data_IF_346889267572
#
_entry.id   IF_346889267572
#
_cell.length_a   1.000
_cell.length_b   1.000
_cell.length_c   1.000
_cell.angle_alpha   90.00
_cell.angle_beta   90.00
_cell.angle_gamma   90.00
#
_symmetry.space_group_name_H-M   'P 1'
#
loop_
_entity.id
_entity.type
_entity.pdbx_description
1 polymer ?
#
# COMPACT_ATOMS: atom_id res chain seq x y z
N UNK A 1 51.67 -19.28 -14.56
CA UNK A 1 52.66 -20.31 -14.99
C UNK A 1 52.11 -20.87 -16.21
N UNK A 2 51.85 -20.56 -17.80
CA UNK A 2 51.25 -21.03 -19.16
C UNK A 2 51.03 -22.96 -19.39
N UNK A 3 50.11 -23.07 -19.97
CA UNK A 3 50.11 -23.60 -21.02
C UNK A 3 48.91 -23.39 -22.35
N UNK A 4 49.30 -22.20 -23.06
CA UNK A 4 48.57 -22.82 -24.18
C UNK A 4 48.61 -23.90 -24.98
N UNK A 5 47.59 -24.46 -25.91
CA UNK A 5 47.53 -25.12 -27.37
C UNK A 5 46.33 -25.56 -27.82
N UNK A 6 46.37 -25.08 -29.06
CA UNK A 6 45.06 -25.87 -29.88
C UNK A 6 46.11 -26.52 -31.13
N UNK A 7 45.44 -27.64 -31.48
CA UNK A 7 45.83 -27.46 -33.11
C UNK A 7 44.51 -27.83 -34.01
N UNK A 8 44.45 -27.03 -35.38
CA UNK A 8 43.65 -27.39 -36.63
C UNK A 8 43.49 -28.59 -37.22
N UNK A 9 42.42 -28.91 -37.66
CA UNK A 9 41.38 -29.23 -38.99
C UNK A 9 42.10 -30.62 -39.78
N UNK A 10 42.30 -31.56 -40.78
CA UNK A 10 41.09 -30.94 -42.16
C UNK A 10 40.54 -32.42 -42.82
N UNK A 11 39.93 -31.73 -44.02
CA UNK A 11 39.34 -32.34 -45.37
C UNK A 11 38.26 -33.27 -45.53
N UNK A 12 36.96 -33.58 -45.96
CA UNK A 12 37.33 -33.61 -47.93
C UNK A 12 35.92 -34.04 -47.91
N UNK A 13 35.66 -33.45 -49.61
CA UNK A 13 34.31 -33.46 -50.25
C UNK A 13 33.97 -34.55 -51.05
N UNK A 14 32.89 -34.84 -51.16
CA UNK A 14 31.98 -35.62 -52.69
C UNK A 14 31.17 -35.10 -53.21
N UNK A 15 31.41 -34.79 -54.23
CA UNK A 15 30.17 -34.37 -55.43
C UNK A 15 29.98 -35.10 -56.74
N UNK A 16 29.14 -34.25 -57.62
CA UNK A 16 28.43 -34.91 -58.74
C UNK A 16 27.14 -35.72 -59.04
N UNK A 17 25.99 -35.43 -59.73
CA UNK A 17 26.03 -35.23 -61.41
C UNK A 17 24.58 -34.32 -61.71
N UNK A 18 24.59 -33.72 -62.22
CA UNK A 18 23.65 -33.33 -63.27
C UNK A 18 22.37 -34.29 -64.03
N UNK A 19 20.94 -33.57 -64.30
CA UNK A 19 20.47 -33.68 -65.71
C UNK A 19 19.85 -32.55 -66.16
N UNK A 20 19.64 -32.00 -67.19
CA UNK A 20 18.86 -30.94 -68.20
C UNK A 20 18.04 -31.54 -68.70
N UNK A 21 16.47 -30.79 -69.64
CA UNK A 21 15.65 -30.94 -70.05
C UNK A 21 14.29 -30.91 -70.13
N UNK A 22 13.33 -30.32 -70.06
CA UNK A 22 13.20 -28.93 -71.29
C UNK A 22 11.93 -28.71 -70.92
N UNK A 23 12.01 -27.58 -72.01
CA UNK A 23 10.69 -26.56 -71.72
C UNK A 23 9.40 -26.73 -72.02
N UNK A 24 8.00 -26.21 -71.45
CA UNK A 24 7.14 -25.41 -72.38
C UNK A 24 6.44 -24.32 -71.07
N UNK A 25 6.67 -22.70 -71.22
CA UNK A 25 5.31 -22.19 -70.85
C UNK A 25 4.00 -22.48 -70.36
N UNK A 26 3.33 -21.64 -69.97
CA UNK A 26 3.04 -19.90 -69.60
C UNK A 26 2.53 -19.63 -68.09
N UNK A 27 2.21 -18.50 -67.94
CA UNK A 27 1.84 -17.30 -66.29
C UNK A 27 1.66 -17.91 -65.20
N UNK A 28 1.71 -17.64 -64.08
CA UNK A 28 1.00 -15.88 -63.73
C UNK A 28 2.00 -15.48 -62.18
N UNK A 29 2.84 -14.16 -62.19
CA UNK A 29 3.68 -13.98 -61.10
C UNK A 29 3.54 -14.10 -59.93
N UNK A 30 4.50 -14.29 -59.51
CA UNK A 30 4.52 -14.85 -58.02
C UNK A 30 5.23 -13.31 -57.57
N UNK A 31 4.99 -12.81 -56.31
CA UNK A 31 5.15 -10.96 -55.79
C UNK A 31 6.02 -11.65 -55.14
N UNK A 32 7.10 -10.21 -55.13
CA UNK A 32 8.42 -10.01 -54.42
C UNK A 32 8.36 -9.66 -53.15
N UNK A 33 9.26 -10.83 -52.38
CA UNK A 33 9.39 -10.75 -50.88
C UNK A 33 9.87 -9.50 -50.72
N UNK A 34 9.27 -8.43 -50.00
CA UNK A 34 10.12 -7.37 -49.58
C UNK A 34 10.11 -7.00 -48.06
N UNK A 35 11.40 -7.80 -47.35
CA UNK A 35 11.67 -7.65 -46.00
C UNK A 35 11.64 -6.24 -45.28
N UNK A 36 10.16 -6.35 -44.62
CA UNK A 36 9.96 -5.02 -44.16
C UNK A 36 10.58 -5.23 -42.41
N UNK A 37 11.95 -4.81 -42.52
CA UNK A 37 12.67 -4.31 -40.81
C UNK A 37 11.60 -4.19 -39.75
N UNK A 38 10.32 -4.53 -39.16
CA UNK A 38 9.54 -4.19 -38.21
C UNK A 38 10.66 -3.58 -37.33
N UNK A 39 10.81 -2.37 -36.80
CA UNK A 39 11.15 -1.62 -35.71
C UNK A 39 10.37 -1.89 -34.22
N UNK A 40 10.84 -2.37 -33.62
CA UNK A 40 10.33 -2.82 -32.34
C UNK A 40 9.95 -1.54 -31.77
N UNK A 41 8.69 -1.64 -31.21
CA UNK A 41 7.79 -0.35 -30.88
C UNK A 41 8.95 0.30 -29.56
N UNK A 42 9.62 1.21 -29.22
CA UNK A 42 10.31 1.62 -28.13
C UNK A 42 9.48 1.15 -26.47
N UNK A 43 10.00 0.67 -25.90
CA UNK A 43 9.82 -0.03 -24.69
C UNK A 43 9.55 1.15 -23.83
N UNK A 44 8.09 1.22 -23.73
CA UNK A 44 7.55 2.51 -22.65
C UNK A 44 8.42 2.26 -21.34
N UNK A 45 9.38 3.53 -20.98
CA UNK A 45 9.76 3.94 -19.92
C UNK A 45 8.78 3.88 -19.12
N UNK A 46 8.78 3.34 -17.76
CA UNK A 46 7.93 2.69 -16.74
C UNK A 46 7.55 4.70 -16.20
N UNK A 47 6.16 4.65 -16.00
CA UNK A 47 5.84 5.69 -15.14
C UNK A 47 6.41 5.68 -13.67
N UNK A 48 7.11 6.59 -12.86
CA UNK A 48 7.70 6.25 -11.66
C UNK A 48 6.01 5.99 -10.86
N UNK A 49 6.52 4.85 -9.85
CA UNK A 49 5.67 4.15 -8.84
C UNK A 49 4.79 5.59 -8.42
N UNK A 50 3.41 5.46 -8.20
CA UNK A 50 2.24 6.75 -7.78
C UNK A 50 2.76 6.83 -6.42
N UNK A 51 3.23 7.83 -5.73
CA UNK A 51 4.03 8.45 -4.76
C UNK A 51 2.75 7.74 -3.33
N UNK A 52 3.64 7.49 -2.46
CA UNK A 52 3.06 6.85 -0.84
C UNK A 52 2.37 8.57 -0.74
N UNK A 53 1.16 8.44 0.09
CA UNK A 53 0.55 9.61 -0.05
C UNK A 53 1.45 10.44 1.21
N UNK A 54 1.90 10.94 1.41
CA UNK A 54 3.15 11.46 2.31
C UNK A 54 2.15 12.69 3.04
N UNK A 55 0.69 12.00 3.45
CA UNK A 55 -0.10 13.08 3.93
C UNK A 55 -0.51 12.61 5.11
N UNK A 56 -0.72 12.87 6.30
CA UNK A 56 -1.78 12.52 7.32
C UNK A 56 -2.84 13.51 7.95
N UNK A 57 -3.70 12.58 7.97
CA UNK A 57 -4.92 13.58 8.75
C UNK A 57 -5.26 13.29 10.35
N UNK A 58 -4.59 13.48 11.38
CA UNK A 58 -4.50 13.25 12.74
C UNK A 58 -5.59 12.88 13.47
N UNK A 59 -5.84 11.76 13.85
CA UNK A 59 -6.92 10.71 14.61
C UNK A 59 -7.47 10.14 13.51
N UNK A 60 -7.21 9.68 12.35
CA UNK A 60 -7.53 9.38 11.35
C UNK A 60 -6.88 8.77 10.04
N UNK A 61 -5.77 9.26 10.02
CA UNK A 61 -4.88 8.29 8.92
C UNK A 61 -3.63 8.90 9.26
N UNK A 62 -2.48 7.89 8.60
CA UNK A 62 -1.23 8.52 8.35
C UNK A 62 -1.21 7.80 7.05
N UNK A 63 -0.49 8.27 6.15
CA UNK A 63 -0.51 7.67 4.22
C UNK A 63 -1.25 6.51 4.47
N UNK A 64 -0.66 5.34 4.48
CA UNK A 64 -1.70 3.70 4.13
C UNK A 64 -2.28 3.18 5.68
N UNK A 65 -1.94 4.00 6.98
CA UNK A 65 -2.40 3.59 7.68
C UNK A 65 -3.55 3.78 8.61
N UNK A 66 -4.25 3.24 9.59
CA UNK A 66 -5.69 3.83 9.83
C UNK A 66 -5.42 3.16 11.80
N UNK A 67 -6.68 3.43 11.95
CA UNK A 67 -7.07 2.55 13.25
C UNK A 67 -7.31 0.99 13.42
N UNK A 68 -7.42 0.85 12.14
CA UNK A 68 -7.67 -0.95 12.47
C UNK A 68 -6.36 -1.57 11.65
N UNK A 69 -5.43 -0.69 11.19
CA UNK A 69 -3.81 -0.93 11.03
C UNK A 69 -3.16 -1.63 12.34
N UNK A 70 -2.51 -2.62 12.11
CA UNK A 70 -1.75 -3.55 13.15
C UNK A 70 -0.25 -3.94 12.85
N UNK A 71 0.18 -4.56 13.87
CA UNK A 71 1.84 -4.04 13.76
C UNK A 71 2.39 -5.58 12.53
N UNK A 72 1.39 -6.49 12.12
CA UNK A 72 1.81 -7.62 11.28
C UNK A 72 1.63 -6.89 10.10
N UNK A 73 1.07 -5.65 10.18
CA UNK A 73 0.16 -4.99 8.43
C UNK A 73 1.28 -4.36 8.00
N UNK A 74 2.31 -3.73 8.94
CA UNK A 74 3.06 -2.70 8.61
C UNK A 74 4.04 -3.34 7.35
N UNK A 75 4.79 -4.48 7.27
CA UNK A 75 5.67 -4.95 6.37
C UNK A 75 4.88 -5.06 4.68
N UNK A 76 3.24 -5.15 4.68
CA UNK A 76 2.53 -4.96 3.66
C UNK A 76 2.83 -3.51 3.12
N UNK A 77 2.39 -2.50 4.05
CA UNK A 77 2.01 -1.47 3.62
C UNK A 77 3.30 -0.61 3.41
N UNK A 78 4.48 -0.97 4.07
CA UNK A 78 5.46 -0.47 3.89
C UNK A 78 6.90 -1.34 3.52
N UNK A 79 7.13 -1.58 2.50
CA UNK A 79 7.99 -3.04 2.15
C UNK A 79 9.41 -2.79 2.48
N UNK A 80 10.13 -3.62 3.24
CA UNK A 80 11.61 -3.86 3.03
C UNK A 80 12.54 -2.81 3.82
N UNK A 81 11.68 -2.56 4.71
CA UNK A 81 13.19 -1.54 5.80
C UNK A 81 11.75 -1.06 6.70
N UNK A 82 11.51 -1.88 7.82
CA UNK A 82 10.87 -2.25 9.03
C UNK A 82 11.92 -2.80 10.02
N UNK A 83 12.93 -1.85 11.49
CA UNK A 83 13.49 -2.05 11.62
C UNK A 83 12.34 -2.10 13.25
N UNK A 84 12.48 -3.02 14.00
CA UNK A 84 12.38 -3.48 15.50
C UNK A 84 13.25 -2.35 15.89
N UNK A 85 12.70 -1.60 17.22
CA UNK A 85 13.42 -0.55 18.05
C UNK A 85 12.94 -0.70 18.91
N UNK A 86 13.35 -0.06 20.54
CA UNK A 86 13.40 0.81 21.72
C UNK A 86 12.97 2.47 21.34
N UNK A 87 11.86 2.46 21.07
CA UNK A 87 11.92 3.80 20.93
C UNK A 87 11.81 4.64 22.52
N UNK A 88 12.19 6.25 22.65
CA UNK A 88 12.17 6.96 23.29
C UNK A 88 10.96 8.06 23.91
N UNK A 89 10.07 7.85 24.32
CA UNK A 89 8.91 8.41 25.13
C UNK A 89 9.11 9.27 26.13
N UNK A 90 10.03 9.84 26.49
CA UNK A 90 10.33 10.68 27.55
C UNK A 90 10.69 9.82 28.78
N UNK A 91 10.95 10.82 30.13
CA UNK A 91 11.53 10.83 31.33
C UNK A 91 12.61 9.19 31.45
N UNK A 92 13.41 8.89 30.55
CA UNK A 92 14.32 7.81 30.28
C UNK A 92 13.66 6.31 29.63
N UNK A 93 12.25 6.88 29.75
CA UNK A 93 11.56 5.63 28.93
C UNK A 93 11.28 5.22 28.22
N UNK A 94 11.61 4.02 27.24
CA UNK A 94 11.47 3.49 25.66
C UNK A 94 10.32 1.94 26.05
N UNK A 95 9.82 2.45 24.79
CA UNK A 95 8.46 1.70 24.39
C UNK A 95 8.75 0.52 23.00
N UNK A 96 8.36 -0.40 22.89
CA UNK A 96 8.43 -1.31 21.66
C UNK A 96 8.09 -0.76 20.34
N UNK A 97 8.90 -1.19 19.62
CA UNK A 97 7.81 0.25 18.31
C UNK A 97 8.82 -0.50 17.03
N UNK A 98 8.41 0.14 16.13
CA UNK A 98 8.97 0.13 14.85
C UNK A 98 9.90 1.46 14.32
N UNK A 99 11.03 1.46 13.69
CA UNK A 99 11.17 2.46 12.30
C UNK A 99 10.90 1.89 11.26
N UNK A 100 10.34 2.83 10.57
CA UNK A 100 10.02 2.30 9.15
C UNK A 100 10.21 3.51 7.91
N UNK A 101 10.72 2.66 6.95
CA UNK A 101 11.45 3.31 5.84
C UNK A 101 12.99 3.69 6.39
N UNK A 102 13.99 3.48 7.68
CA UNK A 102 14.59 3.71 8.07
C UNK A 102 15.47 3.86 6.94
N UNK A 103 15.95 5.13 7.67
CA UNK A 103 17.44 6.09 6.72
C UNK A 103 17.20 6.28 5.44
N UNK A 104 15.50 6.78 5.65
CA UNK A 104 15.06 7.28 4.22
C UNK A 104 14.44 9.39 4.56
N UNK A 105 14.50 9.82 4.13
CA UNK A 105 13.44 11.03 4.75
C UNK A 105 11.81 11.18 5.05
N UNK A 106 11.15 9.94 4.34
CA UNK A 106 10.25 9.14 5.14
C UNK A 106 10.14 9.14 6.02
N UNK A 107 10.98 8.38 6.71
CA UNK A 107 11.53 7.92 8.09
C UNK A 107 10.64 8.24 9.06
N UNK A 108 9.52 7.47 9.77
CA UNK A 108 8.72 7.82 11.01
C UNK A 108 8.76 6.51 11.52
N UNK A 109 8.35 6.75 13.45
CA UNK A 109 8.62 5.88 14.11
C UNK A 109 7.11 5.40 14.66
N UNK A 110 6.81 4.23 14.36
CA UNK A 110 5.77 3.43 15.12
C UNK A 110 5.42 2.78 16.52
N UNK A 111 4.69 3.54 17.30
CA UNK A 111 4.89 2.98 18.70
C UNK A 111 3.45 2.18 18.79
N UNK A 112 4.22 0.71 19.27
CA UNK A 112 2.79 -0.36 19.45
C UNK A 112 1.96 0.11 20.47
N UNK A 113 0.41 -0.09 20.69
CA UNK A 113 -0.05 -0.13 21.77
C UNK A 113 0.55 -1.26 23.00
N UNK A 114 0.46 -0.14 24.38
CA UNK A 114 1.21 -0.63 25.36
C UNK A 114 0.13 -0.38 26.67
N UNK A 115 -0.41 -1.07 27.49
CA UNK A 115 -1.00 -0.98 28.78
C UNK A 115 -0.27 -0.52 29.73
N UNK A 116 0.83 -0.68 29.72
CA UNK A 116 1.96 -0.31 30.65
C UNK A 116 1.83 1.00 30.46
N UNK A 117 2.03 1.63 29.12
CA UNK A 117 2.84 2.92 29.11
C UNK A 117 1.50 3.55 28.59
N UNK A 118 0.08 3.30 29.03
CA UNK A 118 -1.31 4.12 28.67
C UNK A 118 -1.29 4.28 27.38
N UNK A 119 -0.56 3.37 26.18
CA UNK A 119 -0.94 3.55 24.78
C UNK A 119 -1.96 2.76 24.72
N UNK A 120 -2.92 2.87 24.67
CA UNK A 120 -4.14 2.07 24.02
C UNK A 120 -4.25 1.68 22.51
N UNK A 121 -3.54 2.19 21.69
CA UNK A 121 -3.79 2.63 20.18
C UNK A 121 -1.89 2.48 19.80
N UNK A 122 -1.98 2.43 18.32
CA UNK A 122 -0.56 2.78 17.63
C UNK A 122 -0.55 4.04 17.87
N UNK A 123 0.88 4.39 17.81
CA UNK A 123 1.15 5.98 17.92
C UNK A 123 2.36 5.99 16.75
N UNK A 124 2.05 7.21 15.83
CA UNK A 124 2.97 7.81 15.03
C UNK A 124 3.72 9.21 15.78
N UNK A 125 5.09 8.94 15.15
CA UNK A 125 6.01 9.43 15.62
C UNK A 125 6.72 10.18 13.93
N UNK A 126 6.78 11.48 13.89
CA UNK A 126 7.14 11.91 12.32
C UNK A 126 8.62 12.80 12.87
N UNK A 127 9.96 12.77 12.77
CA UNK A 127 10.61 13.68 13.10
C UNK A 127 12.24 13.89 12.04
N UNK A 128 12.03 13.53 10.83
CA UNK A 128 12.89 14.15 9.95
C UNK A 128 12.56 15.61 9.24
N UNK A 129 13.01 16.24 9.64
CA UNK A 129 13.26 17.76 9.28
C UNK A 129 13.70 17.56 7.28
N UNK A 130 12.57 18.49 6.96
CA UNK A 130 12.39 18.36 5.45
C UNK A 130 11.75 16.93 4.67
N UNK A 131 11.32 16.34 5.77
CA UNK A 131 10.90 14.77 4.93
C UNK A 131 9.44 15.11 4.16
N UNK A 132 9.15 14.31 3.32
CA UNK A 132 7.95 14.62 2.45
C UNK A 132 6.24 14.66 3.17
N UNK A 133 6.60 14.11 4.32
CA UNK A 133 4.85 13.93 5.13
C UNK A 133 4.49 15.30 5.70
N UNK A 134 2.94 15.68 5.14
CA UNK A 134 2.37 16.73 5.20
C UNK A 134 0.95 16.61 5.98
N UNK A 135 0.48 17.85 6.70
CA UNK A 135 -0.90 17.23 7.37
C UNK A 135 -1.58 18.10 5.84
N UNK A 136 -2.84 16.97 5.70
CA UNK A 136 -3.41 16.94 4.52
C UNK A 136 -3.99 17.87 4.65
N UNK A 137 -4.29 19.16 2.94
CA UNK A 137 -4.38 20.42 2.99
C UNK A 137 -3.99 21.67 3.27
N UNK A 138 -2.71 21.25 3.86
CA UNK A 138 -1.79 22.22 4.25
C UNK A 138 -0.43 21.64 3.84
N UNK A 139 0.67 22.87 3.91
CA UNK A 139 2.11 22.66 3.61
C UNK A 139 2.92 22.11 5.05
N UNK A 140 1.66 22.09 6.38
CA UNK A 140 2.41 21.59 7.92
C UNK A 140 2.93 20.29 7.54
N UNK A 141 4.82 20.32 7.91
CA UNK A 141 5.25 19.10 8.70
C UNK A 141 6.53 19.38 9.25
N UNK A 142 6.95 18.47 9.40
CA UNK A 142 8.77 18.74 10.14
C UNK A 142 9.66 18.98 9.44
N UNK A 143 9.88 20.81 10.13
CA UNK A 143 10.90 21.90 10.22
C UNK A 143 10.19 23.11 9.43
N UNK A 144 8.48 23.34 9.54
CA UNK A 144 7.80 24.08 9.36
C UNK A 144 8.17 24.85 10.25
N UNK A 145 8.25 26.40 9.88
CA UNK A 145 9.18 27.54 10.35
C UNK A 145 7.91 28.30 11.48
N UNK A 146 7.91 28.54 12.74
CA UNK A 146 6.80 29.24 13.40
C UNK A 146 6.18 30.41 13.13
N UNK A 147 6.13 31.17 11.98
CA UNK A 147 5.48 31.99 11.34
C UNK A 147 4.09 31.46 10.14
N UNK A 148 5.05 30.38 9.78
CA UNK A 148 4.40 29.63 8.59
C UNK A 148 3.43 28.65 9.73
N UNK A 149 3.59 28.10 10.48
CA UNK A 149 2.96 27.42 11.64
C UNK A 149 1.73 28.38 11.96
N UNK A 150 1.69 29.49 12.62
CA UNK A 150 0.83 30.69 13.12
C UNK A 150 -0.38 30.84 11.69
N UNK A 151 0.45 31.01 10.50
CA UNK A 151 -0.71 31.34 9.31
C UNK A 151 -1.33 30.08 9.03
N UNK A 152 -0.80 29.18 9.07
CA UNK A 152 -1.81 27.82 8.86
C UNK A 152 -2.53 27.50 10.05
N UNK A 153 -2.13 27.66 11.46
CA UNK A 153 -3.44 27.51 12.34
C UNK A 153 -4.58 28.44 12.18
N UNK A 154 -3.94 29.73 12.26
CA UNK A 154 -5.10 30.72 11.37
C UNK A 154 -4.77 32.01 13.08
N UNK A 155 -4.67 31.78 14.45
CA UNK A 155 -4.05 32.50 15.16
C UNK A 155 -2.67 31.87 16.21
N UNK A 156 -2.09 32.57 16.89
CA UNK A 156 -1.34 32.21 17.86
C UNK A 156 -1.49 31.50 18.74
N UNK A 157 -0.81 29.86 18.97
CA UNK A 157 -0.83 29.19 19.93
C UNK A 157 0.12 29.33 21.33
N UNK A 158 -0.29 27.99 21.98
CA UNK A 158 0.48 27.92 23.04
C UNK A 158 1.36 26.74 23.10
N UNK A 159 2.88 26.54 23.88
CA UNK A 159 3.40 25.30 23.96
C UNK A 159 4.00 25.39 25.28
N UNK A 160 4.78 24.13 25.77
CA UNK A 160 5.54 24.36 27.06
C UNK A 160 7.05 24.28 26.50
N UNK A 161 7.41 25.62 27.75
CA UNK A 161 8.73 25.97 27.85
C UNK A 161 10.23 25.05 27.63
N UNK A 162 11.08 25.24 27.26
CA UNK A 162 11.94 24.04 26.85
C UNK A 162 13.33 23.82 28.41
N UNK A 163 13.87 22.66 27.75
CA UNK A 163 14.90 22.32 28.77
C UNK A 163 14.39 21.60 29.97
N UNK A 164 13.53 20.63 29.61
CA UNK A 164 12.63 19.57 30.22
C UNK A 164 12.36 18.47 29.22
N UNK A 165 11.56 17.48 29.97
CA UNK A 165 11.25 16.27 28.84
C UNK A 165 10.23 16.44 28.07
N UNK A 166 9.23 17.35 28.10
CA UNK A 166 8.58 17.64 27.44
C UNK A 166 8.78 19.46 27.01
N UNK A 167 9.71 20.06 26.59
CA UNK A 167 10.04 20.75 26.47
C UNK A 167 9.55 21.26 25.18
N UNK A 168 9.00 22.32 24.82
CA UNK A 168 8.55 22.65 23.39
C UNK A 168 7.29 21.94 22.81
N UNK A 169 6.38 20.90 23.55
CA UNK A 169 5.33 20.02 23.19
C UNK A 169 3.89 21.10 22.75
N UNK A 170 3.71 21.24 21.87
CA UNK A 170 2.19 22.45 22.15
C UNK A 170 1.42 21.60 22.25
N UNK A 171 0.91 22.70 23.77
CA UNK A 171 -0.24 22.58 24.92
C UNK A 171 -1.78 22.64 23.74
N UNK A 172 -1.72 23.93 22.90
CA UNK A 172 -3.12 24.55 22.42
C UNK A 172 -3.31 25.13 21.72
N UNK A 173 -3.71 24.55 20.37
CA UNK A 173 -3.67 25.56 19.62
C UNK A 173 -4.78 26.72 19.44
N UNK A 174 -5.88 26.70 20.46
CA UNK A 174 -6.64 27.71 21.07
C UNK A 174 -7.54 27.96 19.96
N UNK A 175 -7.91 26.87 19.13
CA UNK A 175 -9.39 26.52 18.03
C UNK A 175 -8.99 26.58 16.98
N UNK A 176 -7.60 27.29 16.54
CA UNK A 176 -6.88 27.17 14.79
C UNK A 176 -7.33 25.74 14.00
N UNK A 177 -6.69 26.37 13.29
CA UNK A 177 -7.26 25.09 11.95
C UNK A 177 -6.03 23.83 12.21
N UNK A 178 -4.90 23.90 13.38
CA UNK A 178 -4.11 22.75 13.49
C UNK A 178 -4.67 21.71 14.66
N UNK A 179 -5.67 22.03 15.26
CA UNK A 179 -6.09 21.59 16.43
C UNK A 179 -6.09 20.00 16.75
N UNK A 180 -6.17 19.03 15.72
CA UNK A 180 -5.86 18.01 15.93
C UNK A 180 -4.41 17.22 16.19
N UNK A 181 -3.35 18.28 15.04
CA UNK A 181 -1.76 17.99 15.67
C UNK A 181 -1.36 18.15 16.73
N UNK A 182 -0.84 17.30 17.29
CA UNK A 182 0.52 17.25 18.04
C UNK A 182 1.58 16.74 17.86
N UNK A 183 2.82 17.72 18.06
CA UNK A 183 4.15 17.96 18.50
C UNK A 183 4.98 18.98 19.17
N UNK A 184 6.17 19.12 18.74
CA UNK A 184 6.23 19.85 19.54
C UNK A 184 7.64 20.98 18.92
N UNK A 185 7.80 21.59 19.52
CA UNK A 185 8.89 23.12 18.57
C UNK A 185 10.32 23.08 19.57
N UNK A 186 10.89 23.44 18.41
CA UNK A 186 12.47 23.41 18.63
C UNK A 186 12.89 24.70 17.84
N UNK A 187 14.27 25.47 18.50
CA UNK A 187 14.99 26.64 18.05
C UNK A 187 16.11 25.92 17.26
N UNK A 188 16.56 26.57 16.46
CA UNK A 188 17.98 25.99 15.45
C UNK A 188 18.83 26.03 16.39
N UNK A 189 19.44 24.72 16.03
CA UNK A 189 20.97 24.39 16.76
C UNK A 189 22.17 25.09 16.04
N UNK A 190 22.05 25.83 15.83
CA UNK A 190 23.67 26.79 15.51
C UNK A 190 23.29 27.75 16.16
N UNK A 191 22.10 27.98 16.99
CA UNK A 191 21.87 29.39 17.91
C UNK A 191 22.46 28.47 19.62
N UNK A 192 23.39 27.89 19.44
CA UNK A 192 23.93 26.63 20.36
C UNK A 192 24.59 27.82 21.62
N UNK A 193 24.61 28.91 21.51
CA UNK A 193 25.31 29.56 22.75
C UNK A 193 23.78 30.18 23.76
N UNK A 194 23.83 29.12 24.99
CA UNK A 194 23.21 28.82 26.02
C UNK A 194 23.11 30.60 26.70
N UNK A 195 23.61 31.29 26.33
CA UNK A 195 23.06 32.85 26.91
C UNK A 195 22.36 33.39 25.68
N UNK A 196 22.09 33.18 24.81
CA UNK A 196 21.19 33.46 23.80
C UNK A 196 19.57 33.27 23.73
N UNK A 197 19.32 32.74 24.55
CA UNK A 197 17.91 32.33 24.70
C UNK A 197 17.34 32.42 26.13
N UNK A 198 16.49 33.26 25.80
CA UNK A 198 15.88 33.71 27.27
C UNK A 198 15.24 32.80 27.94
N UNK A 199 15.88 33.02 29.66
CA UNK A 199 15.55 31.98 30.33
C UNK A 199 14.40 31.76 30.87
N UNK A 200 13.27 32.56 30.67
CA UNK A 200 12.01 32.43 30.85
C UNK A 200 11.25 31.87 29.62
N UNK A 201 12.18 31.13 28.81
CA UNK A 201 11.29 30.38 27.44
C UNK A 201 11.74 28.95 28.24
N UNK A 202 12.31 28.86 29.14
CA UNK A 202 12.49 27.30 29.70
C UNK A 202 12.04 26.84 30.99
N UNK A 203 11.85 25.88 31.28
CA UNK A 203 11.16 24.92 32.35
C UNK A 203 9.79 24.97 32.05
N UNK A 204 9.13 23.79 32.90
CA UNK A 204 7.83 23.60 33.00
C UNK A 204 6.91 24.87 33.17
N UNK A 205 6.26 25.55 31.81
CA UNK A 205 5.51 26.64 32.10
C UNK A 205 5.28 26.62 30.49
N UNK A 206 3.78 27.25 30.56
CA UNK A 206 3.22 27.62 29.46
C UNK A 206 3.33 28.78 28.71
N UNK A 207 4.61 28.90 27.50
CA UNK A 207 4.78 29.78 26.56
C UNK A 207 3.66 30.23 25.32
N UNK A 208 3.58 31.52 25.11
CA UNK A 208 2.76 32.03 23.67
C UNK A 208 3.27 32.35 22.79
N UNK A 209 2.93 31.70 21.44
CA UNK A 209 3.70 32.02 20.29
C UNK A 209 3.67 33.39 20.17
N UNK A 210 2.86 34.40 20.46
CA UNK A 210 2.70 36.07 20.67
C UNK A 210 3.97 36.41 21.47
N UNK A 211 4.88 35.77 21.97
CA UNK A 211 6.06 36.32 22.69
C UNK A 211 7.14 36.63 21.85
N UNK A 212 7.26 37.89 21.64
CA UNK A 212 8.36 38.48 20.90
C UNK A 212 9.74 37.73 21.13
N UNK A 213 9.95 37.27 22.37
CA UNK A 213 11.63 36.64 22.41
C UNK A 213 11.73 35.60 21.43
N UNK A 214 10.25 34.96 20.92
CA UNK A 214 10.93 33.90 19.99
C UNK A 214 11.60 34.44 18.37
N UNK A 215 11.50 35.78 18.43
CA UNK A 215 12.07 36.52 16.92
C UNK A 215 13.27 36.27 17.33
N UNK A 216 13.91 35.48 16.03
CA UNK A 216 14.98 35.23 15.42
C UNK A 216 15.83 34.46 15.78
N UNK A 217 15.07 33.18 16.86
CA UNK A 217 15.75 32.07 16.79
C UNK A 217 15.25 30.73 15.95
N UNK A 218 14.51 30.94 15.24
CA UNK A 218 14.28 30.10 13.93
C UNK A 218 13.31 28.78 14.51
N UNK A 219 12.68 29.45 15.50
CA UNK A 219 11.92 28.14 16.32
C UNK A 219 11.39 27.14 15.16
N UNK A 220 11.22 25.96 14.94
CA UNK A 220 10.44 25.25 14.14
C UNK A 220 9.76 24.02 14.55
N UNK A 221 8.68 23.59 13.89
CA UNK A 221 8.27 22.02 13.88
C UNK A 221 9.62 21.16 14.22
N UNK A 222 9.66 20.15 15.25
CA UNK A 222 10.83 19.47 15.65
C UNK A 222 10.40 18.00 15.11
N UNK A 223 9.35 17.42 15.71
CA UNK A 223 8.59 16.00 15.19
C UNK A 223 7.11 16.23 15.44
N UNK A 224 6.18 15.36 14.89
CA UNK A 224 5.04 15.23 14.81
C UNK A 224 4.73 13.78 15.25
N UNK A 225 3.73 13.99 16.46
CA UNK A 225 2.78 13.07 17.14
C UNK A 225 1.26 12.60 16.90
N UNK A 226 0.77 11.72 16.73
CA UNK A 226 0.02 11.23 17.10
C UNK A 226 -0.77 9.91 17.14
N UNK A 227 -2.19 9.76 17.50
CA UNK A 227 -3.04 8.57 17.63
C UNK A 227 -4.22 8.16 16.92
N UNK A 228 -4.35 7.13 16.27
CA UNK A 228 -5.82 6.96 15.89
C UNK A 228 -6.68 7.24 16.67
N UNK A 229 -8.16 7.70 16.40
CA UNK A 229 -8.65 8.37 17.22
C UNK A 229 -9.85 6.80 17.12
N UNK A 230 -10.72 5.97 17.85
CA UNK A 230 -11.19 5.30 17.97
C UNK A 230 -12.74 5.60 17.00
N UNK A 231 -13.26 5.36 16.04
CA UNK A 231 -13.91 5.40 14.95
C UNK A 231 -15.37 5.52 15.56
N UNK A 232 -15.88 4.79 16.76
CA UNK A 232 -16.81 4.89 17.49
C UNK A 232 -16.70 6.29 18.47
N UNK A 233 -15.63 7.00 18.52
CA UNK A 233 -15.96 8.28 18.72
C UNK A 233 -15.99 9.63 18.49
N UNK A 234 -15.65 9.28 16.96
CA UNK A 234 -15.87 10.18 16.12
C UNK A 234 -16.80 10.67 16.21
N UNK A 235 -17.85 12.34 16.38
CA UNK A 235 -18.78 12.65 16.28
C UNK A 235 -19.88 12.69 15.17
N UNK A 236 -20.29 12.37 14.29
CA UNK A 236 -20.86 12.24 13.10
C UNK A 236 -21.34 11.23 12.63
N UNK A 237 -21.61 9.77 13.23
CA UNK A 237 -22.90 9.10 13.03
C UNK A 237 -22.55 8.20 11.54
N UNK A 238 -21.20 8.12 11.10
CA UNK A 238 -20.91 7.08 9.51
C UNK A 238 -19.98 6.07 10.24
N UNK A 239 -19.36 6.05 11.36
CA UNK A 239 -18.21 4.93 11.03
C UNK A 239 -18.56 4.28 12.84
N UNK A 240 -19.69 3.27 13.45
CA UNK A 240 -19.21 2.50 14.20
C UNK A 240 -18.97 1.13 12.78
N UNK A 241 -17.38 1.31 12.54
CA UNK A 241 -17.11 0.19 11.49
C UNK A 241 -16.42 -0.89 11.68
N UNK A 242 -16.68 -2.05 11.63
CA UNK A 242 -16.20 -3.30 11.91
C UNK A 242 -14.80 -3.20 10.84
N UNK A 243 -14.08 -3.55 11.16
CA UNK A 243 -12.17 -4.01 10.44
C UNK A 243 -12.85 -4.64 9.06
N UNK A 244 -12.99 -3.98 8.09
CA UNK A 244 -12.84 -4.47 6.65
C UNK A 244 -12.09 -4.22 5.95
N UNK A 245 -10.74 -4.41 6.14
CA UNK A 245 -9.57 -4.05 5.45
C UNK A 245 -9.34 -5.45 5.37
N UNK A 246 -8.41 -5.51 3.93
CA UNK A 246 -7.72 -6.31 3.32
C UNK A 246 -6.33 -6.27 3.35
N UNK A 247 -5.84 -7.06 4.69
CA UNK A 247 -3.96 -7.18 4.28
C UNK A 247 -3.37 -8.65 3.43
N UNK A 248 -3.46 -8.45 1.88
CA UNK A 248 -3.04 -9.32 1.35
C UNK A 248 -2.12 -10.25 1.58
N UNK A 249 -2.31 -11.50 2.11
CA UNK A 249 -1.54 -12.39 2.16
C UNK A 249 -1.14 -12.60 3.92
N UNK A 250 -1.64 -11.66 4.83
CA UNK A 250 -1.67 -11.32 6.11
C UNK A 250 -3.32 -11.46 7.13
N UNK A 251 -3.75 -10.78 6.37
CA UNK A 251 -5.60 -11.07 7.20
C UNK A 251 -6.89 -10.29 6.06
N UNK A 252 -8.03 -11.25 6.41
CA UNK A 252 -9.44 -10.53 6.34
C UNK A 252 -9.92 -9.82 7.67
N UNK A 253 -9.69 -8.58 7.86
CA UNK A 253 -10.26 -8.42 8.81
C UNK A 253 -9.40 -8.82 10.43
N UNK A 254 -10.32 -9.73 11.00
CA UNK A 254 -9.86 -10.19 12.13
C UNK A 254 -9.51 -12.20 11.62
N UNK A 255 -9.61 -12.21 10.73
CA UNK A 255 -8.94 -13.31 9.80
C UNK A 255 -7.82 -13.73 9.56
N UNK A 256 -6.82 -14.43 10.50
CA UNK A 256 -5.65 -14.76 10.03
C UNK A 256 -5.46 -15.70 9.37
N UNK A 257 -4.23 -16.15 8.73
CA UNK A 257 -3.71 -17.75 7.89
C UNK A 257 -3.43 -19.00 9.08
N UNK A 258 -3.00 -18.22 10.35
CA UNK A 258 -3.32 -19.45 11.49
C UNK A 258 -4.77 -19.50 11.96
N UNK A 259 -5.66 -18.83 11.64
CA UNK A 259 -6.90 -19.15 12.35
C UNK A 259 -7.51 -20.95 12.18
N UNK A 260 -8.02 -21.27 13.19
CA UNK A 260 -8.75 -22.38 12.99
C UNK A 260 -10.21 -22.54 12.40
N UNK A 261 -10.48 -23.61 12.50
CA UNK A 261 -12.10 -23.82 11.95
C UNK A 261 -12.95 -23.41 13.41
N UNK A 262 -12.27 -23.96 14.55
CA UNK A 262 -12.80 -23.89 15.75
C UNK A 262 -13.02 -22.10 16.45
N UNK A 263 -11.74 -21.35 16.27
CA UNK A 263 -12.09 -20.19 16.46
C UNK A 263 -13.16 -19.36 15.76
N UNK A 264 -13.00 -19.79 13.89
CA UNK A 264 -13.75 -19.70 13.01
C UNK A 264 -15.07 -19.59 13.67
N UNK A 265 -15.49 -20.83 13.95
CA UNK A 265 -16.89 -20.89 14.32
C UNK A 265 -18.12 -20.25 15.58
N UNK A 266 -16.84 -20.02 16.58
CA UNK A 266 -16.94 -19.26 17.65
C UNK A 266 -16.77 -17.80 17.23
N UNK A 267 -16.08 -17.18 16.62
CA UNK A 267 -16.17 -15.95 16.18
C UNK A 267 -17.38 -15.52 15.58
N UNK A 268 -17.89 -16.56 14.59
CA UNK A 268 -18.77 -15.98 13.73
C UNK A 268 -20.16 -16.56 14.29
N UNK A 269 -20.71 -17.28 14.99
CA UNK A 269 -21.43 -18.13 15.33
C UNK A 269 -22.86 -17.16 15.08
N UNK A 270 -23.58 -18.27 14.28
CA UNK A 270 -24.62 -17.62 14.02
C UNK A 270 -24.72 -16.52 12.65
N UNK A 271 -23.63 -16.25 12.10
CA UNK A 271 -23.20 -15.24 10.76
C UNK A 271 -22.50 -15.97 9.80
N UNK A 272 -22.60 -17.13 10.06
CA UNK A 272 -22.13 -18.31 8.74
C UNK A 272 -23.58 -19.53 8.26
N UNK A 273 -22.85 -19.85 6.76
CA UNK A 273 -23.58 -20.53 6.53
C UNK A 273 -22.26 -21.53 5.94
N UNK A 274 -22.90 -23.20 5.71
CA UNK A 274 -21.85 -23.84 5.16
C UNK A 274 -22.40 -23.97 3.63
N UNK A 275 -21.01 -23.50 2.68
CA UNK A 275 -21.26 -23.00 1.36
C UNK A 275 -20.15 -24.03 0.28
N UNK A 276 -20.44 -24.29 -0.86
CA UNK A 276 -19.18 -25.02 -1.51
C UNK A 276 -18.55 -23.59 -2.16
N UNK A 277 -17.02 -23.67 -2.07
CA UNK A 277 -16.43 -22.58 -2.50
C UNK A 277 -15.43 -23.36 -3.69
N UNK A 278 -15.62 -22.42 -4.64
CA UNK A 278 -15.39 -23.11 -6.09
C UNK A 278 -14.30 -22.23 -6.64
N UNK A 279 -13.23 -23.31 -6.54
CA UNK A 279 -11.40 -23.25 -6.90
C UNK A 279 -11.52 -23.25 -8.28
N UNK A 280 -10.54 -22.59 -9.21
CA UNK A 280 -10.04 -22.40 -10.20
C UNK A 280 -10.21 -23.71 -10.90
N UNK A 281 -10.15 -24.19 -11.86
CA UNK A 281 -10.18 -25.76 -12.37
C UNK A 281 -11.63 -26.49 -12.06
N UNK A 282 -12.57 -26.33 -11.79
CA UNK A 282 -13.65 -26.44 -11.25
C UNK A 282 -13.72 -27.53 -10.13
N UNK A 283 -12.48 -27.71 -9.68
CA UNK A 283 -12.28 -28.20 -8.07
C UNK A 283 -13.70 -27.26 -6.66
N UNK A 284 -14.14 -27.85 -6.42
CA UNK A 284 -14.93 -27.61 -5.31
C UNK A 284 -14.83 -28.33 -3.88
N UNK A 285 -14.46 -27.24 -3.07
CA UNK A 285 -13.90 -27.18 -1.79
C UNK A 285 -15.41 -27.25 -1.19
N UNK A 286 -15.61 -27.67 0.37
CA UNK A 286 -16.09 -27.37 1.60
C UNK A 286 -16.08 -25.87 2.42
N UNK A 287 -16.88 -25.07 2.05
CA UNK A 287 -16.46 -23.64 2.91
C UNK A 287 -17.77 -23.06 3.74
N UNK A 288 -17.31 -22.05 4.16
CA UNK A 288 -18.54 -21.05 4.76
C UNK A 288 -18.80 -19.59 4.05
N UNK A 289 -19.87 -19.31 3.56
CA UNK A 289 -20.58 -18.17 3.74
C UNK A 289 -20.30 -17.48 4.95
N UNK A 290 -19.80 -16.38 4.74
CA UNK A 290 -19.93 -15.89 6.41
C UNK A 290 -20.65 -14.26 5.38
N UNK A 291 -21.58 -13.53 6.72
CA UNK A 291 -22.33 -12.36 6.33
C UNK A 291 -23.01 -12.50 4.88
N UNK A 292 -23.82 -13.63 5.03
CA UNK A 292 -24.61 -14.03 3.70
C UNK A 292 -25.51 -13.00 3.24
N UNK A 293 -25.92 -12.88 1.97
CA UNK A 293 -26.45 -11.72 1.81
C UNK A 293 -26.58 -9.92 2.18
N UNK A 294 -25.14 -9.68 2.37
CA UNK A 294 -24.64 -8.38 3.04
C UNK A 294 -23.54 -8.05 2.34
N UNK A 295 -23.28 -6.77 2.32
CA UNK A 295 -22.03 -6.07 1.60
C UNK A 295 -20.71 -6.27 2.71
N UNK A 296 -20.71 -7.31 4.07
CA UNK A 296 -19.57 -7.66 4.56
C UNK A 296 -19.63 -9.55 4.01
N UNK A 297 -20.00 -9.78 2.87
CA UNK A 297 -20.26 -11.28 2.53
C UNK A 297 -18.87 -11.99 2.04
N UNK A 298 -18.44 -12.85 2.34
CA UNK A 298 -17.08 -13.73 1.83
C UNK A 298 -17.68 -15.06 1.79
N UNK A 299 -16.59 -15.89 1.34
CA UNK A 299 -16.61 -17.38 1.31
C UNK A 299 -15.20 -17.47 1.88
N UNK A 300 -14.93 -18.42 2.76
CA UNK A 300 -14.38 -18.72 2.94
C UNK A 300 -14.41 -20.06 3.15
N UNK A 301 -12.31 -21.31 3.17
CA UNK A 301 -12.18 -22.20 3.31
C UNK A 301 -11.23 -22.78 3.42
N UNK A 302 -11.29 -23.50 4.77
CA UNK A 302 -9.51 -23.99 5.68
C UNK A 302 -9.43 -25.11 5.21
N UNK A 303 -7.97 -25.42 5.37
CA UNK A 303 -6.88 -26.14 4.60
C UNK A 303 -7.46 -27.25 5.64
N UNK A 304 -7.29 -27.57 6.86
CA UNK A 304 -7.66 -28.92 7.80
C UNK A 304 -9.03 -29.68 7.58
N UNK A 305 -9.76 -28.70 6.38
CA UNK A 305 -11.19 -29.40 6.23
C UNK A 305 -11.40 -29.42 4.64
N UNK A 306 -10.43 -29.66 3.70
CA UNK A 306 -9.08 -29.41 2.55
C UNK A 306 -9.00 -30.76 2.26
N UNK A 307 -9.86 -31.96 1.31
CA UNK A 307 -9.34 -32.95 1.09
C UNK A 307 -7.73 -33.16 0.15
N UNK A 308 -7.28 -32.34 -0.31
CA UNK A 308 -6.65 -31.60 -1.12
C UNK A 308 -5.20 -31.24 -0.73
N UNK A 309 -5.09 -31.02 0.75
CA UNK A 309 -4.21 -30.85 1.50
C UNK A 309 -3.48 -29.57 1.01
N UNK A 310 -4.52 -28.79 1.21
CA UNK A 310 -3.79 -26.83 1.41
C UNK A 310 -3.64 -26.90 2.21
N UNK A 311 -2.20 -26.04 2.36
CA UNK A 311 -1.84 -25.35 3.21
C UNK A 311 -2.42 -23.87 4.11
N UNK A 312 -2.82 -23.13 2.98
CA UNK A 312 -3.56 -21.85 3.42
C UNK A 312 -5.08 -21.92 3.66
N UNK A 313 -5.26 -20.77 4.16
CA UNK A 313 -6.90 -20.68 4.36
C UNK A 313 -7.07 -19.76 3.33
N UNK A 314 -7.71 -20.11 2.70
CA UNK A 314 -8.54 -19.65 1.17
C UNK A 314 -9.85 -19.05 1.41
N UNK A 315 -10.12 -17.41 1.12
CA UNK A 315 -11.18 -16.66 1.23
C UNK A 315 -11.52 -16.12 -0.42
N UNK A 316 -12.59 -16.01 -0.77
CA UNK A 316 -12.99 -15.22 -1.44
C UNK A 316 -13.81 -14.07 -2.03
N UNK A 317 -13.98 -12.88 -2.30
CA UNK A 317 -14.45 -11.50 -2.27
C UNK A 317 -15.25 -12.08 -3.57
N UNK A 318 -16.40 -11.42 -4.40
CA UNK A 318 -17.22 -11.40 -5.43
C UNK A 318 -18.14 -10.33 -5.82
N UNK A 319 -18.36 -10.13 -4.34
CA UNK A 319 -19.80 -8.78 -4.11
C UNK A 319 -19.27 -7.29 -4.59
N UNK A 320 -20.02 -6.79 -5.61
CA UNK A 320 -19.64 -5.61 -6.28
C UNK A 320 -19.85 -4.60 -5.15
N UNK A 321 -21.14 -3.99 -4.18
CA UNK A 321 -21.11 -3.77 -3.04
C UNK A 321 -20.64 -3.80 -1.90
N UNK A 322 -19.29 -4.75 -1.59
CA UNK A 322 -18.44 -5.11 -0.83
C UNK A 322 -17.68 -3.84 -0.10
N UNK A 323 -17.80 -4.16 1.25
CA UNK A 323 -17.55 -3.49 2.24
C UNK A 323 -16.05 -3.43 1.99
N UNK A 324 -15.26 -4.76 1.96
CA UNK A 324 -14.40 -5.00 2.43
C UNK A 324 -12.99 -4.11 0.91
N UNK A 325 -11.89 -3.23 1.41
CA UNK A 325 -10.66 -2.69 0.66
C UNK A 325 -9.52 -3.26 1.17
N UNK A 326 -8.69 -2.92 0.27
CA UNK A 326 -7.21 -3.42 0.87
C UNK A 326 -6.92 -1.87 1.45
N UNK A 327 -5.93 -2.45 2.66
CA UNK A 327 -5.48 -1.43 3.60
C UNK A 327 -5.04 -0.33 2.94
N UNK A 328 -4.95 0.61 3.41
CA UNK A 328 -3.83 2.19 2.64
C UNK A 328 -4.81 2.38 1.63
N UNK A 329 -5.68 1.72 1.00
CA UNK A 329 -6.29 2.29 -0.31
C UNK A 329 -8.18 1.92 0.08
N UNK A 330 -8.59 2.85 -1.09
CA UNK A 330 -9.69 2.59 -1.51
C UNK A 330 -10.26 0.90 -2.38
N UNK A 331 -9.26 -0.11 -2.69
CA UNK A 331 -9.49 -0.73 -3.82
C UNK A 331 -10.42 -2.04 -3.20
N UNK A 332 -11.29 -2.43 -3.92
CA UNK A 332 -12.19 -3.56 -3.21
C UNK A 332 -12.40 -3.94 -5.16
N UNK A 333 -13.69 -4.73 -4.29
CA UNK A 333 -14.45 -5.49 -5.65
C UNK A 333 -15.15 -4.51 -6.01
N UNK A 334 -15.24 -4.21 -7.52
CA UNK A 334 -16.21 -3.26 -8.05
C UNK A 334 -14.97 -1.40 -7.96
N UNK A 335 -13.98 -2.19 -7.97
CA UNK A 335 -13.04 -0.93 -8.28
C UNK A 335 -12.70 -0.87 -9.33
N UNK A 336 -12.62 0.31 -9.99
CA UNK A 336 -12.50 0.67 -11.65
C UNK A 336 -10.86 -0.02 -11.97
N UNK A 337 -10.25 -0.24 -13.38
CA UNK A 337 -8.81 -0.35 -13.57
C UNK A 337 -8.15 1.02 -13.37
N UNK A 338 -8.80 2.36 -13.08
CA UNK A 338 -7.93 3.57 -12.81
C UNK A 338 -7.89 3.65 -11.66
N UNK A 339 -8.71 3.30 -10.56
CA UNK A 339 -8.65 3.02 -8.81
C UNK A 339 -7.45 1.97 -8.81
N UNK A 340 -7.38 1.10 -9.40
CA UNK A 340 -6.51 -0.02 -9.19
C UNK A 340 -5.24 0.68 -9.15
N UNK A 341 -5.13 1.40 -10.92
CA UNK A 341 -3.43 1.61 -11.18
C UNK A 341 -3.24 2.64 -10.06
N UNK A 342 -4.02 3.50 -9.76
CA UNK A 342 -3.63 4.73 -8.65
C UNK A 342 -3.55 4.09 -7.58
N UNK A 343 -3.81 3.02 -6.89
CA UNK A 343 -3.40 2.38 -5.81
C UNK A 343 -2.30 1.74 -5.99
N UNK A 344 -1.96 0.65 -6.70
CA UNK A 344 -1.03 0.62 -7.44
C UNK A 344 0.43 1.21 -7.58
N UNK A 345 -0.25 2.22 -8.41
CA UNK A 345 0.78 3.90 -8.57
C UNK A 345 2.07 3.51 -9.44
N UNK A 346 1.29 2.32 -10.60
CA UNK A 346 1.94 2.02 -12.27
C UNK A 346 0.91 1.00 -12.46
N UNK A 347 1.16 1.33 -14.16
CA UNK A 347 0.39 -0.35 -14.85
C UNK A 347 1.05 -1.55 -14.36
N UNK A 348 0.13 -2.33 -14.72
CA UNK A 348 0.66 -3.99 -13.77
C UNK A 348 0.14 -4.79 -14.56
N UNK A 349 0.50 -5.75 -15.07
CA UNK A 349 0.20 -6.84 -15.98
C UNK A 349 -1.26 -7.90 -15.32
N UNK A 350 -1.65 -8.09 -16.84
CA UNK A 350 -2.90 -8.91 -16.42
C UNK A 350 -2.96 -9.90 -17.56
N UNK A 351 -3.29 -11.40 -16.82
CA UNK A 351 -3.66 -12.64 -17.59
C UNK A 351 -4.99 -11.64 -19.28
N UNK A 352 -4.79 -12.01 -19.83
CA UNK A 352 -5.72 -11.66 -21.12
C UNK A 352 -6.89 -12.56 -20.97
N UNK A 353 -7.54 -11.82 -21.71
CA UNK A 353 -9.34 -12.55 -21.25
C UNK A 353 -9.73 -14.08 -22.17
N UNK A 354 -8.99 -14.09 -23.77
CA UNK A 354 -8.24 -15.16 -24.50
C UNK A 354 -8.26 -16.76 -23.61
N UNK A 355 -7.68 -16.09 -22.23
CA UNK A 355 -6.67 -17.52 -21.49
C UNK A 355 -7.56 -18.16 -20.10
N UNK A 356 -7.44 -19.21 -19.47
CA UNK A 356 -7.30 -19.60 -17.97
C UNK A 356 -7.15 -18.21 -17.19
N UNK A 357 -7.82 -18.10 -16.26
CA UNK A 357 -7.86 -17.11 -15.23
C UNK A 357 -7.60 -15.68 -15.93
N UNK A 358 -8.58 -15.20 -17.07
CA UNK A 358 -8.13 -13.97 -17.85
C UNK A 358 -8.78 -12.88 -16.61
N UNK A 359 -8.79 -11.90 -17.01
CA UNK A 359 -8.39 -10.72 -15.45
C UNK A 359 -7.30 -10.30 -14.13
N UNK A 360 -6.93 -11.82 -14.45
CA UNK A 360 -5.73 -12.17 -13.00
C UNK A 360 -4.41 -11.43 -13.14
N UNK A 361 -4.50 -10.39 -12.00
CA UNK A 361 -3.16 -9.95 -11.89
C UNK A 361 -2.26 -10.62 -11.78
N UNK A 362 -1.05 -10.62 -13.05
CA UNK A 362 0.08 -11.63 -13.26
C UNK A 362 1.40 -10.95 -12.11
N UNK A 363 1.33 -9.55 -12.55
CA UNK A 363 2.97 -8.67 -11.85
C UNK A 363 2.22 -7.29 -11.77
N UNK A 364 2.79 -7.21 -10.09
CA UNK A 364 2.67 -5.92 -10.27
C UNK A 364 3.58 -4.28 -10.24
N UNK A 365 3.91 -4.85 -11.16
CA UNK A 365 5.31 -4.37 -11.76
C UNK A 365 6.26 -3.90 -10.64
N UNK A 366 6.29 -4.09 -9.74
CA UNK A 366 6.67 -3.41 -8.55
C UNK A 366 6.11 -2.18 -7.75
N UNK A 367 5.04 -2.58 -7.65
CA UNK A 367 4.04 -1.35 -7.28
C UNK A 367 3.42 -1.90 -6.33
N UNK A 368 2.68 -0.78 -5.52
CA UNK A 368 2.41 -1.02 -3.98
C UNK A 368 1.24 -2.05 -3.71
N UNK A 369 0.19 -2.83 -4.68
CA UNK A 369 -0.58 -3.88 -3.75
C UNK A 369 -0.11 -5.22 -4.51
N UNK A 370 1.78 -5.40 -4.92
CA UNK A 370 2.38 -6.59 -4.27
C UNK A 370 2.04 -7.41 -3.25
N UNK A 371 0.93 -8.66 -3.27
CA UNK A 371 0.70 -9.84 -2.45
C UNK A 371 -0.79 -9.63 -2.52
N UNK A 372 -1.66 -8.60 -3.51
CA UNK A 372 -3.16 -8.69 -3.45
C UNK A 372 -3.06 -9.62 -4.58
N UNK A 373 -4.09 -10.78 -4.97
CA UNK A 373 -4.67 -11.33 -5.72
C UNK A 373 -6.26 -10.80 -6.58
N UNK A 374 -6.16 -10.22 -7.27
CA UNK A 374 -7.27 -9.80 -8.36
C UNK A 374 -7.32 -10.07 -9.07
N UNK A 375 -8.95 -10.24 -9.81
CA UNK A 375 -9.36 -10.64 -10.71
C UNK A 375 -9.75 -9.38 -11.33
N UNK A 376 -9.63 -8.53 -12.28
CA UNK A 376 -10.39 -7.57 -13.33
C UNK A 376 -11.25 -8.42 -14.14
N UNK A 377 -12.32 -8.76 -14.09
CA UNK A 377 -13.46 -9.30 -14.65
C UNK A 377 -14.01 -8.72 -15.95
N UNK A 378 -14.62 -8.94 -16.54
CA UNK A 378 -15.71 -8.14 -17.69
C UNK A 378 -16.46 -7.59 -16.86
N UNK A 379 -16.48 -6.03 -17.00
CA UNK A 379 -17.83 -5.19 -17.39
C UNK A 379 -18.60 -6.38 -19.04
N UNK A 380 -19.67 -7.16 -18.37
CA UNK A 380 -20.46 -8.37 -19.42
C UNK A 380 -20.63 -6.38 -19.90
N UNK A 381 -20.26 -7.17 -21.47
CA UNK A 381 -21.76 -6.19 -22.18
C UNK A 381 -22.22 -5.91 -22.12
N UNK A 382 -23.43 -5.79 -21.71
CA UNK A 382 -24.73 -5.46 -21.69
C UNK A 382 -25.51 -7.11 -22.76
N UNK A 383 -25.01 -7.15 -23.20
CA UNK A 383 -25.58 -8.77 -24.00
C UNK A 383 -24.80 -9.64 -23.76
N UNK A 384 -23.86 -9.95 -23.04
CA UNK A 384 -22.95 -10.90 -22.42
C UNK A 384 -22.02 -11.49 -22.76
N UNK A 385 -21.27 -10.76 -23.54
CA UNK A 385 -20.18 -11.73 -24.23
C UNK A 385 -18.58 -11.40 -23.94
N UNK A 386 -18.26 -12.21 -23.90
CA UNK A 386 -16.66 -12.02 -23.34
C UNK A 386 -16.03 -11.29 -24.73
N UNK A 387 -15.35 -10.23 -23.48
CA UNK A 387 -14.57 -9.70 -24.30
C UNK A 387 -13.23 -10.34 -24.78
N UNK A 388 -13.04 -10.34 -26.07
CA UNK A 388 -12.28 -11.12 -26.95
C UNK A 388 -11.25 -10.21 -27.45
N UNK A 389 -9.76 -10.58 -26.54
CA UNK A 389 -8.63 -9.57 -26.33
C UNK A 389 -7.56 -10.08 -26.82
N UNK A 390 -6.88 -9.52 -28.06
CA UNK A 390 -5.63 -10.06 -28.34
C UNK A 390 -5.26 -11.59 -28.41
N UNK A 391 -3.65 -12.26 -29.37
CA UNK A 391 -3.14 -13.34 -29.34
C UNK A 391 -2.41 -13.15 -27.76
N UNK A 392 -1.97 -12.42 -27.49
CA UNK A 392 -0.60 -12.46 -26.20
C UNK A 392 -1.77 -13.10 -25.23
N UNK A 393 -0.98 -13.52 -24.54
CA UNK A 393 -0.96 -14.03 -22.69
C UNK A 393 -1.48 -12.91 -21.83
N UNK A 394 -0.66 -11.71 -22.18
CA UNK A 394 -0.40 -10.84 -20.69
C UNK A 394 -0.68 -9.86 -21.75
N UNK A 395 -1.34 -8.56 -20.74
CA UNK A 395 -1.42 -7.15 -21.04
C UNK A 395 -1.39 -6.27 -20.12
N UNK A 396 -1.09 -5.14 -20.18
CA UNK A 396 -0.59 -4.40 -19.45
C UNK A 396 -1.71 -3.08 -19.20
N UNK A 397 -2.21 -2.86 -17.84
CA UNK A 397 -3.28 -2.59 -17.38
C UNK A 397 -3.53 -0.84 -18.29
N UNK A 398 -2.72 -0.17 -18.47
CA UNK A 398 -2.21 1.18 -19.09
C UNK A 398 -3.44 0.81 -20.97
N UNK A 399 -2.91 -0.27 -21.12
CA UNK A 399 -3.34 -0.38 -22.43
C UNK A 399 -4.77 0.42 -22.86
N UNK A 400 -4.50 0.84 -24.51
CA UNK A 400 -5.68 1.90 -24.50
C UNK A 400 -7.23 1.06 -24.62
N UNK A 401 -7.31 -0.29 -25.39
CA UNK A 401 -8.05 -0.67 -25.40
C UNK A 401 -8.88 -1.76 -24.36
N UNK A 402 -7.91 -2.19 -23.48
CA UNK A 402 -8.46 -2.47 -22.07
C UNK A 402 -9.44 -1.28 -21.15
N UNK A 403 -8.80 0.03 -21.46
CA UNK A 403 -9.34 0.75 -20.50
C UNK A 403 -10.57 1.19 -21.40
N UNK A 404 -10.97 1.09 -22.59
CA UNK A 404 -11.64 1.38 -23.43
C UNK A 404 -13.18 0.44 -22.88
N UNK A 405 -12.94 -0.12 -22.02
CA UNK A 405 -13.79 -1.20 -21.65
C UNK A 405 -14.41 -0.86 -20.31
N UNK A 406 -13.50 -0.39 -19.94
CA UNK A 406 -13.80 0.13 -18.34
C UNK A 406 -14.09 -1.19 -17.42
N UNK A 407 -13.27 -1.69 -17.19
CA UNK A 407 -13.14 -3.51 -16.22
C UNK A 407 -12.77 -2.74 -14.83
N UNK A 408 -13.55 -3.87 -13.84
CA UNK A 408 -13.53 -3.56 -13.10
C UNK A 408 -13.49 -4.78 -12.24
N UNK A 409 -13.13 -4.52 -10.82
CA UNK A 409 -12.35 -5.67 -9.93
C UNK A 409 -13.31 -6.62 -9.53
N UNK A 410 -13.55 -7.87 -10.10
CA UNK A 410 -14.95 -8.69 -10.42
C UNK A 410 -14.80 -9.56 -8.77
N UNK A 411 -13.55 -10.05 -8.58
CA UNK A 411 -12.99 -10.94 -7.11
C UNK A 411 -11.45 -10.72 -6.76
N UNK A 412 -11.17 -10.91 -5.48
CA UNK A 412 -10.43 -10.67 -4.68
C UNK A 412 -9.99 -12.30 -3.73
N UNK A 413 -9.23 -12.74 -4.13
CA UNK A 413 -8.74 -13.94 -3.74
C UNK A 413 -7.44 -13.52 -2.43
N UNK A 414 -7.64 -14.33 -1.42
CA UNK A 414 -6.81 -14.31 -0.28
C UNK A 414 -6.09 -15.93 -0.16
N UNK A 415 -4.97 -15.78 0.19
CA UNK A 415 -4.47 -16.86 0.02
C UNK A 415 -3.22 -16.68 1.39
N UNK A 416 -3.93 -17.57 3.02
CA UNK A 416 -3.35 -16.95 3.83
C UNK A 416 -2.61 -17.77 4.38
N UNK A 417 -1.62 -18.24 5.06
CA UNK A 417 -0.53 -18.98 5.18
C UNK A 417 -0.73 -18.94 7.07
N UNK A 418 -0.52 -20.22 7.62
CA UNK A 418 0.30 -19.90 8.69
C UNK A 418 1.15 -19.44 9.30
#
# INVERSE_FOLDING_TARGET
MFKYTSPLLPILAVLILSLVGCKTDDQVGDVSSGTSTQVAPPTPTAPAAAPIPYTFEPGIRFGRMDYFTRPEDLNFLYPNKLIKAKIHVGEGQFVDGYRVQSGRETEFEVLLPSEEMGLPTMSIKVFRKGGPWKFAGTNVGVGTPLDALIEANGDHFEFSGWGWDYGGAITNWKGGNLTGLRGSLMFEQEILELDTIPETLYGDHTVSTADDRLFGLGVHLEEIQFTFDDPATIKGSLLKTKDNSIVPGVRLGDIYGGTTVAEFKEKFAGEYEVADFDEPGGLVLKGYRVYPNTANEFLIAFPEENPYEAKELRIQLERADSNWKVAGTNVGVGSTLAEVQLANGKPFELMSYNWENAGEVMDWDGGHLKGTFLFIGDALTADGKRLEYNEEMQILSNDRKLRELMPVVSKIDLYLAE
#
